data_IF_694274609567
#
_entry.id   IF_694274609567
#
_cell.length_a   1.000
_cell.length_b   1.000
_cell.length_c   1.000
_cell.angle_alpha   90.00
_cell.angle_beta   90.00
_cell.angle_gamma   90.00
#
_symmetry.space_group_name_H-M   'P 1'
#
loop_
_entity.id
_entity.type
_entity.pdbx_description
1 polymer ?
#
# COMPACT_ATOMS: atom_id res chain seq x y z
N UNK A 1 11.79 -15.67 11.14
CA UNK A 1 12.71 -14.75 10.37
C UNK A 1 13.58 -15.68 9.58
N UNK A 2 13.84 -15.60 8.68
CA UNK A 2 14.48 -16.34 7.95
C UNK A 2 15.70 -16.23 6.57
N UNK A 3 17.19 -15.67 6.51
CA UNK A 3 17.90 -15.21 5.20
C UNK A 3 17.58 -16.45 4.19
N UNK A 4 17.55 -15.79 3.06
CA UNK A 4 17.66 -16.82 1.50
C UNK A 4 18.80 -15.89 0.76
N UNK A 5 19.38 -16.31 -0.52
CA UNK A 5 20.18 -15.55 -1.26
C UNK A 5 19.41 -15.25 -2.49
N UNK A 6 19.58 -14.07 -3.12
CA UNK A 6 18.62 -13.58 -3.92
C UNK A 6 18.05 -14.77 -5.18
N UNK A 7 19.61 -15.09 -5.20
CA UNK A 7 19.16 -16.45 -6.16
C UNK A 7 18.18 -17.63 -5.94
N UNK A 8 18.29 -17.91 -4.46
CA UNK A 8 17.23 -18.19 -4.36
C UNK A 8 15.62 -17.94 -4.22
N UNK A 9 15.67 -17.19 -3.73
CA UNK A 9 14.74 -16.03 -4.20
C UNK A 9 13.86 -16.25 -5.69
N UNK A 10 14.53 -15.64 -6.12
CA UNK A 10 14.41 -15.79 -7.92
C UNK A 10 14.10 -17.13 -8.32
N UNK A 11 14.86 -18.29 -7.94
CA UNK A 11 14.57 -19.74 -7.97
C UNK A 11 13.35 -20.22 -7.49
N UNK A 12 12.68 -19.87 -6.32
CA UNK A 12 11.97 -20.36 -5.36
C UNK A 12 10.64 -19.22 -5.12
N UNK A 13 10.70 -18.01 -5.98
CA UNK A 13 9.69 -16.94 -5.71
C UNK A 13 8.10 -17.30 -4.97
N UNK A 14 7.61 -18.19 -5.86
CA UNK A 14 6.47 -18.40 -5.85
C UNK A 14 6.01 -19.36 -4.00
N UNK A 15 6.97 -19.71 -4.10
CA UNK A 15 7.12 -20.96 -2.95
C UNK A 15 7.38 -19.84 -1.38
N UNK A 16 8.28 -18.85 -1.90
CA UNK A 16 8.65 -17.74 -0.76
C UNK A 16 7.56 -17.15 -0.38
N UNK A 17 6.61 -16.58 -1.66
CA UNK A 17 5.28 -15.96 -1.23
C UNK A 17 4.27 -16.78 -0.81
N UNK A 18 4.41 -18.04 -0.98
CA UNK A 18 2.93 -18.56 -0.37
C UNK A 18 2.93 -18.62 1.30
N UNK A 19 4.79 -18.94 1.47
CA UNK A 19 5.26 -18.93 2.87
C UNK A 19 4.66 -17.65 3.50
N UNK A 20 5.08 -16.58 3.03
CA UNK A 20 4.67 -15.07 3.35
C UNK A 20 3.46 -15.09 3.95
N UNK A 21 2.55 -15.66 3.03
CA UNK A 21 1.39 -15.19 3.06
C UNK A 21 0.23 -16.19 3.64
N UNK A 22 1.21 -17.40 3.42
CA UNK A 22 0.15 -18.28 4.35
C UNK A 22 0.46 -19.26 6.28
N UNK A 23 1.78 -18.66 5.68
CA UNK A 23 2.66 -19.41 7.11
C UNK A 23 3.07 -17.70 7.88
N UNK A 24 2.75 -16.47 7.49
CA UNK A 24 3.09 -15.21 7.97
C UNK A 24 4.84 -15.12 8.16
N UNK A 25 5.86 -16.30 7.20
CA UNK A 25 7.05 -16.23 7.29
C UNK A 25 8.06 -15.01 7.02
N UNK A 26 8.29 -14.07 7.33
CA UNK A 26 9.38 -13.55 6.54
C UNK A 26 10.61 -13.63 6.36
N UNK A 27 11.45 -12.95 5.97
CA UNK A 27 12.42 -12.96 4.34
C UNK A 27 13.35 -12.33 4.75
N UNK A 28 14.51 -12.66 4.78
CA UNK A 28 15.95 -11.29 4.89
C UNK A 28 16.63 -11.86 3.40
N UNK A 29 16.35 -11.12 2.45
CA UNK A 29 17.24 -11.32 1.66
C UNK A 29 18.77 -10.97 1.23
N UNK A 30 19.59 -11.97 0.90
CA UNK A 30 21.03 -11.93 0.98
C UNK A 30 21.40 -12.29 -0.12
N UNK A 31 22.48 -10.68 -0.63
CA UNK A 31 23.40 -11.13 -2.29
C UNK A 31 24.79 -10.40 -1.64
N UNK A 32 25.91 -11.59 -1.73
CA UNK A 32 27.51 -10.95 -1.43
C UNK A 32 27.74 -10.67 0.05
N UNK A 33 26.80 -11.92 0.85
CA UNK A 33 26.77 -11.48 2.41
C UNK A 33 26.54 -10.48 2.71
N UNK A 34 25.52 -9.43 2.06
CA UNK A 34 24.91 -8.87 2.90
C UNK A 34 23.83 -8.11 2.39
N UNK A 35 22.76 -8.12 3.40
CA UNK A 35 21.42 -8.28 3.76
C UNK A 35 20.64 -6.99 2.38
N UNK A 36 20.69 -6.89 1.31
CA UNK A 36 19.70 -5.98 0.28
C UNK A 36 18.14 -5.81 1.01
N UNK A 37 17.76 -6.54 1.49
CA UNK A 37 15.85 -6.39 1.36
C UNK A 37 15.54 -7.48 2.06
N UNK A 38 14.00 -6.96 2.47
CA UNK A 38 13.07 -8.02 3.46
C UNK A 38 12.03 -7.46 3.12
N UNK A 39 11.38 -9.30 2.93
CA UNK A 39 9.66 -9.41 2.68
C UNK A 39 9.70 -9.85 3.71
N UNK A 40 8.27 -9.21 4.16
CA UNK A 40 7.28 -9.05 5.86
C UNK A 40 6.00 -9.71 5.06
N UNK A 41 5.35 -10.21 6.04
CA UNK A 41 4.01 -10.72 5.67
C UNK A 41 3.27 -8.80 6.01
N UNK A 42 2.24 -8.70 4.52
CA UNK A 42 1.58 -7.61 4.95
C UNK A 42 -0.38 -7.81 6.05
N UNK A 43 -0.44 -6.93 6.29
CA UNK A 43 -2.39 -7.40 7.28
C UNK A 43 -2.85 -7.97 5.89
N UNK A 44 -3.17 -9.10 6.19
CA UNK A 44 -3.87 -10.37 5.65
C UNK A 44 -5.78 -9.35 5.41
N UNK A 45 -6.37 -8.62 6.31
CA UNK A 45 -7.37 -7.75 5.66
C UNK A 45 -6.89 -6.58 6.38
N UNK A 46 -7.22 -5.60 5.77
CA UNK A 46 -7.77 -3.87 6.52
C UNK A 46 -8.53 -3.80 6.25
N UNK A 47 -9.55 -3.06 7.36
CA UNK A 47 -10.70 -1.73 6.73
C UNK A 47 -10.26 -0.64 6.05
N UNK A 48 -11.34 0.08 6.11
CA UNK A 48 -10.92 1.52 4.99
C UNK A 48 -10.02 2.22 6.28
N UNK A 49 -10.99 1.94 7.83
CA UNK A 49 -10.12 2.81 8.78
C UNK A 49 -8.96 2.49 9.42
N UNK A 50 -8.45 1.33 9.49
CA UNK A 50 -6.97 0.67 9.38
C UNK A 50 -6.20 1.53 8.67
N UNK A 51 -6.57 1.10 7.31
CA UNK A 51 -5.63 2.17 6.04
C UNK A 51 -5.72 3.64 5.98
N UNK A 52 -6.83 4.35 6.46
CA UNK A 52 -6.82 5.06 6.47
C UNK A 52 -5.74 5.81 7.97
N UNK A 53 -6.04 4.74 8.49
CA UNK A 53 -5.30 5.18 10.33
C UNK A 53 -3.82 5.85 10.14
N UNK A 54 -2.86 5.76 9.70
CA UNK A 54 -1.53 6.29 9.58
C UNK A 54 -1.65 7.56 8.63
N UNK A 55 -3.00 8.07 8.31
CA UNK A 55 -3.09 9.21 7.71
C UNK A 55 -2.99 10.77 8.96
N UNK A 56 -1.80 10.86 9.41
CA UNK A 56 -1.33 11.96 9.68
C UNK A 56 -1.66 13.14 9.32
N UNK A 57 -2.53 14.09 9.60
CA UNK A 57 -2.74 15.06 8.51
C UNK A 57 -4.34 14.95 7.74
N UNK A 58 -5.20 14.78 8.35
CA UNK A 58 -6.40 15.38 7.99
C UNK A 58 -6.84 16.50 8.33
N UNK A 59 -7.89 16.92 7.44
CA UNK A 59 -7.66 18.32 7.27
C UNK A 59 -8.25 19.04 8.14
N UNK A 60 -7.82 20.30 8.70
CA UNK A 60 -7.82 20.83 9.97
C UNK A 60 -9.58 21.22 9.99
N UNK A 61 -9.73 20.90 11.28
CA UNK A 61 -11.48 21.38 11.65
C UNK A 61 -11.99 22.20 10.83
N UNK A 62 -11.59 23.41 10.65
CA UNK A 62 -12.25 24.79 10.14
C UNK A 62 -12.04 23.98 8.50
N UNK A 63 -10.75 23.70 7.65
CA UNK A 63 -10.76 23.25 6.41
C UNK A 63 -11.94 21.89 6.23
N UNK A 64 -12.00 21.41 7.13
CA UNK A 64 -13.25 19.95 7.14
C UNK A 64 -14.68 20.46 7.09
N UNK A 65 -14.53 21.89 7.88
CA UNK A 65 -16.40 22.31 7.85
C UNK A 65 -17.08 23.11 6.58
N UNK A 66 -16.12 23.30 5.46
CA UNK A 66 -16.77 23.70 4.33
C UNK A 66 -16.29 22.77 3.49
N UNK A 67 -15.69 22.10 3.38
CA UNK A 67 -15.43 20.74 2.61
C UNK A 67 -16.58 20.36 1.38
N UNK A 68 -17.62 19.74 2.08
CA UNK A 68 -18.60 19.07 1.58
C UNK A 68 -19.69 20.00 0.61
N UNK A 69 -19.58 21.27 1.17
CA UNK A 69 -20.07 22.08 0.42
C UNK A 69 -19.49 22.76 -0.57
N UNK A 70 -17.97 22.94 -0.43
CA UNK A 70 -17.42 23.43 -1.79
C UNK A 70 -16.93 22.74 -2.66
N UNK A 71 -17.14 20.98 -2.66
CA UNK A 71 -16.79 20.17 -3.24
C UNK A 71 -17.98 20.00 -4.17
N UNK A 72 -19.07 20.27 -3.88
CA UNK A 72 -20.70 20.13 -4.52
C UNK A 72 -20.78 21.12 -5.45
N UNK A 73 -19.86 22.47 -5.03
CA UNK A 73 -20.20 23.79 -5.80
C UNK A 73 -19.15 23.79 -7.07
N UNK A 74 -17.81 22.89 -6.88
CA UNK A 74 -17.07 22.69 -8.83
C UNK A 74 -17.44 21.64 -8.79
N UNK A 75 -19.01 21.12 -9.10
CA UNK A 75 -19.56 20.25 -9.82
C UNK A 75 -19.51 20.53 -11.30
N UNK A 76 -20.05 21.58 -11.37
CA UNK A 76 -20.30 21.95 -13.17
C UNK A 76 -19.13 22.65 -13.58
N UNK A 77 -18.40 23.27 -12.60
CA UNK A 77 -16.57 23.18 -13.56
C UNK A 77 -15.90 22.29 -13.56
N UNK A 78 -15.69 20.78 -12.70
CA UNK A 78 -14.66 19.96 -12.62
C UNK A 78 -15.45 19.31 -14.14
N UNK A 79 -16.57 18.89 -14.34
CA UNK A 79 -17.05 17.90 -15.26
C UNK A 79 -16.60 18.56 -16.81
N UNK A 80 -15.84 19.75 -16.98
CA UNK A 80 -15.19 19.33 -18.39
C UNK A 80 -14.00 19.66 -18.67
N UNK A 81 -13.37 20.22 -17.26
CA UNK A 81 -12.24 19.73 -16.93
C UNK A 81 -11.05 18.65 -16.65
N UNK A 82 -12.05 17.99 -15.93
CA UNK A 82 -11.11 16.28 -15.65
C UNK A 82 -11.58 15.50 -15.84
N UNK A 83 -11.08 14.61 -16.83
CA UNK A 83 -11.19 13.64 -18.08
C UNK A 83 -11.14 12.01 -16.75
N UNK A 84 -12.49 11.78 -17.00
CA UNK A 84 -12.36 9.83 -15.83
C UNK A 84 -11.17 9.27 -16.14
N UNK A 85 -10.35 9.38 -15.11
CA UNK A 85 -8.46 8.25 -15.86
C UNK A 85 -9.00 7.08 -15.59
N UNK A 86 -10.20 6.24 -15.18
CA UNK A 86 -11.01 5.32 -15.24
C UNK A 86 -11.73 4.75 -16.73
N UNK A 87 -11.90 5.55 -17.14
CA UNK A 87 -13.10 5.55 -18.71
C UNK A 87 -11.90 5.13 -19.71
N UNK A 88 -11.25 3.78 -19.34
CA UNK A 88 -10.61 2.99 -20.87
C UNK A 88 -11.28 1.47 -20.78
#
# INVERSE_FOLDING_TARGET
MRSVTATELARNFRVTLDAVEYNHEEFIIVRNNHEVARIIPGPSTMTAMEAMADIYRTLPEEAAAGWLRNSRQIKDILSDEVRDPWDS
#
